data_IF_772576367272
#
_entry.id   IF_772576367272
#
_cell.length_a   1.000
_cell.length_b   1.000
_cell.length_c   1.000
_cell.angle_alpha   90.00
_cell.angle_beta   90.00
_cell.angle_gamma   90.00
#
_symmetry.space_group_name_H-M   'P 1'
#
loop_
_entity.id
_entity.type
_entity.pdbx_description
1 polymer ?
#
# COMPACT_ATOMS: atom_id res chain seq x y z
N UNK A 1 0.80 -27.68 -5.00
CA UNK A 1 1.85 -27.16 -4.52
C UNK A 1 1.79 -25.51 -4.59
N UNK A 2 1.62 -25.06 -3.11
CA UNK A 2 1.29 -23.39 -3.05
C UNK A 2 2.44 -22.60 -3.63
N UNK A 3 2.12 -21.94 -4.31
CA UNK A 3 3.16 -21.18 -4.82
C UNK A 3 3.78 -20.26 -4.12
N UNK A 4 3.30 -19.83 -2.71
CA UNK A 4 4.52 -19.62 -1.59
C UNK A 4 5.35 -20.39 -1.44
N UNK A 5 5.28 -21.84 -1.20
CA UNK A 5 6.48 -22.84 -0.50
C UNK A 5 7.04 -22.43 -1.57
N UNK A 6 6.84 -22.60 -2.92
CA UNK A 6 8.24 -22.77 -3.83
C UNK A 6 8.84 -21.37 -3.49
N UNK A 7 8.43 -20.29 -3.66
CA UNK A 7 9.31 -19.19 -3.30
C UNK A 7 9.84 -19.15 -2.27
N UNK A 8 9.20 -19.67 -0.89
CA UNK A 8 10.08 -19.95 0.30
C UNK A 8 10.98 -21.00 0.36
N UNK A 9 11.07 -21.76 -0.62
CA UNK A 9 12.40 -22.67 -0.95
C UNK A 9 13.60 -22.62 -2.06
N UNK A 10 13.28 -21.27 -2.93
CA UNK A 10 14.08 -21.02 -3.58
C UNK A 10 15.27 -19.44 -2.82
N UNK A 11 14.24 -18.59 -1.80
CA UNK A 11 15.01 -17.60 -1.07
C UNK A 11 16.37 -18.01 -0.46
N UNK A 12 16.68 -19.20 -0.13
CA UNK A 12 18.22 -19.51 0.76
C UNK A 12 18.86 -20.01 -0.62
N UNK A 13 18.67 -19.67 -2.20
CA UNK A 13 19.59 -19.91 -2.96
C UNK A 13 20.03 -18.31 -3.43
N UNK A 14 19.37 -17.59 -3.10
CA UNK A 14 19.56 -16.52 -3.58
C UNK A 14 20.55 -15.56 -3.28
N UNK A 15 21.95 -15.04 -2.92
CA UNK A 15 22.55 -13.89 -2.93
C UNK A 15 21.88 -12.93 -2.21
N UNK A 16 22.71 -11.95 -1.89
CA UNK A 16 22.01 -10.98 -0.99
C UNK A 16 21.87 -9.75 -1.64
N UNK A 17 22.49 -9.42 -3.20
CA UNK A 17 21.58 -8.65 -3.71
C UNK A 17 20.43 -8.91 -4.98
N UNK A 18 20.42 -10.23 -4.76
CA UNK A 18 19.22 -10.97 -5.34
C UNK A 18 18.06 -10.51 -4.63
N UNK A 19 18.02 -10.93 -2.95
CA UNK A 19 17.24 -10.72 -2.16
C UNK A 19 17.31 -9.21 -1.61
N UNK A 20 17.80 -8.84 -1.58
CA UNK A 20 17.36 -7.15 -1.87
C UNK A 20 17.02 -6.62 -3.07
N UNK A 21 16.70 -6.95 -4.27
CA UNK A 21 16.11 -6.97 -5.06
C UNK A 21 14.59 -7.57 -4.88
N UNK A 22 14.37 -8.83 -4.91
CA UNK A 22 12.85 -9.46 -4.24
C UNK A 22 12.36 -8.95 -3.34
N UNK A 23 13.05 -8.16 -2.29
CA UNK A 23 12.15 -7.02 -1.52
C UNK A 23 11.48 -6.06 -1.86
N UNK A 24 12.89 -5.03 -2.86
CA UNK A 24 11.95 -4.27 -3.52
C UNK A 24 10.87 -4.70 -4.16
N UNK A 25 11.16 -5.91 -5.28
CA UNK A 25 10.02 -5.91 -6.29
C UNK A 25 8.58 -6.06 -4.89
N UNK A 26 8.78 -6.91 -4.11
CA UNK A 26 7.67 -7.30 -2.78
C UNK A 26 7.30 -5.88 -2.67
N UNK A 27 7.86 -4.85 -2.12
CA UNK A 27 7.35 -3.54 -1.84
C UNK A 27 6.51 -2.79 -2.61
N UNK A 28 7.00 -2.68 -3.82
CA UNK A 28 6.85 -1.75 -4.89
C UNK A 28 5.02 -2.55 -5.29
N UNK A 29 5.15 -3.87 -5.10
CA UNK A 29 3.44 -4.62 -5.13
C UNK A 29 2.55 -4.35 -4.86
N UNK A 30 3.14 -4.51 -2.88
CA UNK A 30 2.07 -4.36 -2.29
C UNK A 30 1.98 -2.62 -1.86
N UNK A 31 2.80 -1.52 -2.34
CA UNK A 31 2.03 -0.29 -2.64
C UNK A 31 1.48 -0.65 -3.66
N UNK A 32 1.63 -0.89 -5.03
CA UNK A 32 0.71 -0.69 -5.84
C UNK A 32 -0.82 -1.23 -5.62
N UNK A 33 -0.65 -2.57 -4.40
CA UNK A 33 -2.08 -2.60 -4.27
C UNK A 33 -2.29 -2.10 -3.27
N UNK A 34 -1.70 -1.31 -2.12
CA UNK A 34 -2.28 -0.17 -1.96
C UNK A 34 -2.13 1.39 -2.18
N UNK A 35 -2.38 1.45 -3.46
CA UNK A 35 -3.04 2.74 -4.31
C UNK A 35 -4.53 2.58 -3.42
N UNK A 36 -4.88 4.13 -2.92
CA UNK A 36 -5.64 4.28 -2.21
C UNK A 36 -6.88 3.64 -2.00
N UNK A 37 -7.53 2.86 -1.54
CA UNK A 37 -8.06 1.71 -1.15
C UNK A 37 -9.57 3.13 -1.29
N UNK A 38 -10.36 2.81 -2.21
CA UNK A 38 -11.65 3.74 -2.41
C UNK A 38 -12.47 4.42 -1.44
N UNK A 39 -12.44 4.34 -0.46
CA UNK A 39 -12.45 4.45 0.76
C UNK A 39 -12.14 6.00 1.23
N UNK A 40 -10.55 5.74 1.10
CA UNK A 40 -9.67 6.76 1.42
C UNK A 40 -9.79 7.68 0.42
N UNK A 41 -10.25 7.84 -1.01
CA UNK A 41 -10.19 8.44 -2.09
C UNK A 41 -11.83 9.38 -2.30
N UNK A 42 -13.05 8.47 -1.41
CA UNK A 42 -13.98 9.08 -1.20
C UNK A 42 -13.99 9.93 -0.04
N UNK A 43 -13.32 9.60 0.96
CA UNK A 43 -13.13 10.23 2.31
C UNK A 43 -12.66 11.57 2.10
N UNK A 44 -11.52 11.93 0.99
CA UNK A 44 -10.59 12.99 0.63
C UNK A 44 -11.70 13.44 -0.53
N UNK A 45 -12.82 13.28 -1.08
CA UNK A 45 -13.51 14.13 -2.15
C UNK A 45 -15.02 14.62 -1.22
N UNK A 46 -15.14 13.48 0.05
CA UNK A 46 -16.37 14.48 0.82
C UNK A 46 -15.63 15.53 1.82
N UNK A 47 -14.16 15.57 2.39
CA UNK A 47 -13.76 16.26 2.92
C UNK A 47 -13.46 17.45 2.14
N UNK A 48 -13.10 17.78 0.90
CA UNK A 48 -13.04 18.66 -0.07
C UNK A 48 -14.17 19.63 -0.23
N UNK A 49 -15.62 18.60 -0.53
CA UNK A 49 -16.92 19.08 -0.36
C UNK A 49 -17.23 19.78 0.64
N UNK A 50 -17.17 19.09 1.79
CA UNK A 50 -17.52 19.92 3.10
C UNK A 50 -16.62 21.20 3.77
N UNK A 51 -15.06 21.46 3.28
CA UNK A 51 -14.74 22.44 3.03
C UNK A 51 -15.24 23.76 1.70
N UNK A 52 -15.31 22.59 0.82
CA UNK A 52 -16.33 23.60 -0.40
C UNK A 52 -17.60 24.28 0.44
N UNK A 53 -18.75 23.83 0.86
CA UNK A 53 -19.67 24.13 1.71
C UNK A 53 -19.57 25.18 2.91
N UNK A 54 -18.28 24.87 3.18
CA UNK A 54 -17.94 25.70 5.00
C UNK A 54 -18.18 24.80 5.73
N UNK A 55 -18.56 23.50 5.81
CA UNK A 55 -18.74 23.03 7.07
C UNK A 55 -17.89 22.47 7.32
N UNK A 56 -17.09 23.18 8.00
CA UNK A 56 -15.68 23.02 8.66
C UNK A 56 -15.85 22.57 9.96
N UNK A 57 -16.11 21.33 10.43
CA UNK A 57 -16.04 20.84 12.08
C UNK A 57 -14.48 20.70 12.77
N UNK A 58 -13.55 22.01 12.67
CA UNK A 58 -12.36 22.03 13.28
C UNK A 58 -12.71 21.44 14.60
N UNK A 59 -12.01 20.34 14.72
CA UNK A 59 -12.19 19.29 16.47
C UNK A 59 -11.49 20.94 17.35
N UNK A 60 -12.36 21.47 18.19
CA UNK A 60 -11.28 21.95 18.73
C UNK A 60 -10.61 21.39 20.04
N UNK A 61 -9.49 21.85 20.37
CA UNK A 61 -8.50 20.41 21.31
C UNK A 61 -9.08 20.32 22.67
#
# INVERSE_FOLDING_TARGET
MSTVQEIEKALPRLTREEMEHVRELIDEQLEAQLELADDVVARIEQSKAEIAAGEVTTRQP
#
